data_IF_644507320409
#
_entry.id   IF_644507320409
#
_cell.length_a   1.000
_cell.length_b   1.000
_cell.length_c   1.000
_cell.angle_alpha   90.00
_cell.angle_beta   90.00
_cell.angle_gamma   90.00
#
_symmetry.space_group_name_H-M   'P 1'
#
loop_
_entity.id
_entity.type
_entity.pdbx_description
1 polymer ?
#
# COMPACT_ATOMS: atom_id res chain seq x y z
N UNK A 1 6.93 -15.92 14.47
CA UNK A 1 7.94 -15.16 14.85
C UNK A 1 8.91 -14.24 14.49
N UNK A 2 8.27 -12.91 15.18
CA UNK A 2 9.14 -11.21 14.72
C UNK A 2 10.37 -11.25 14.54
N UNK A 3 11.28 -12.57 15.75
CA UNK A 3 12.57 -11.84 15.85
C UNK A 3 13.52 -12.14 15.56
N UNK A 4 13.60 -12.32 13.73
CA UNK A 4 14.95 -12.84 13.28
C UNK A 4 14.99 -11.32 11.92
N UNK A 5 13.94 -10.74 11.67
CA UNK A 5 14.19 -9.97 10.73
C UNK A 5 14.32 -8.55 11.37
N UNK A 6 15.57 -7.86 11.16
CA UNK A 6 15.83 -6.82 11.77
C UNK A 6 15.59 -5.45 10.92
N UNK A 7 14.62 -5.67 9.79
CA UNK A 7 14.36 -4.84 8.80
C UNK A 7 12.74 -4.77 9.27
N UNK A 8 11.94 -5.53 9.73
CA UNK A 8 10.70 -5.66 10.62
C UNK A 8 10.73 -4.96 11.54
N UNK A 9 11.77 -5.25 12.34
CA UNK A 9 12.30 -4.77 13.90
C UNK A 9 12.54 -3.59 13.88
N UNK A 10 12.61 -2.79 13.00
CA UNK A 10 12.94 -1.06 12.91
C UNK A 10 11.51 -0.51 12.88
N UNK A 11 10.89 -1.32 12.25
CA UNK A 11 9.37 -0.50 11.90
C UNK A 11 8.64 -0.79 13.42
N UNK A 12 8.96 -2.03 14.03
CA UNK A 12 8.26 -2.20 15.82
C UNK A 12 8.82 -1.55 16.24
N UNK A 13 10.23 -1.08 16.49
CA UNK A 13 10.89 -0.38 17.58
C UNK A 13 10.83 1.45 17.07
N UNK A 14 10.47 2.02 15.86
CA UNK A 14 9.54 3.17 15.97
C UNK A 14 8.34 3.19 16.36
N UNK A 15 7.37 2.13 16.59
CA UNK A 15 6.30 2.49 17.17
C UNK A 15 6.42 2.71 18.35
N UNK A 16 7.40 1.48 19.06
CA UNK A 16 7.24 1.29 20.39
C UNK A 16 8.21 2.72 20.89
N UNK A 17 8.99 3.34 20.45
CA UNK A 17 9.57 4.75 20.80
C UNK A 17 8.21 6.06 20.67
N UNK A 18 7.13 5.53 19.95
CA UNK A 18 6.39 6.53 19.45
C UNK A 18 6.57 7.62 18.50
N UNK A 19 7.48 7.00 17.61
CA UNK A 19 7.68 7.79 16.43
C UNK A 19 6.58 7.79 15.06
N UNK A 20 6.15 6.43 15.54
CA UNK A 20 4.97 5.96 14.42
C UNK A 20 3.91 5.63 15.10
N UNK A 21 2.72 6.07 15.07
CA UNK A 21 1.21 5.42 15.67
C UNK A 21 1.06 4.01 14.78
N UNK A 22 1.08 2.80 15.65
CA UNK A 22 0.56 1.33 14.70
C UNK A 22 -0.74 1.35 14.49
N UNK A 23 -1.64 2.42 14.63
CA UNK A 23 -2.81 2.07 14.05
C UNK A 23 -3.08 3.07 13.08
N UNK A 24 -2.28 4.05 12.55
CA UNK A 24 -2.80 4.77 11.74
C UNK A 24 -1.01 5.46 11.12
N UNK A 25 -0.16 4.59 10.48
CA UNK A 25 0.95 4.68 9.67
C UNK A 25 0.83 5.76 8.70
N UNK A 26 1.19 6.91 8.67
CA UNK A 26 1.85 7.73 8.15
C UNK A 26 2.86 7.12 6.66
N UNK A 27 2.73 6.64 5.60
CA UNK A 27 4.03 5.74 5.03
C UNK A 27 4.77 6.90 4.48
N UNK A 28 4.68 8.51 4.28
CA UNK A 28 5.50 9.26 4.12
C UNK A 28 6.50 9.14 4.91
N UNK A 29 6.41 9.56 6.44
CA UNK A 29 7.16 9.34 7.19
C UNK A 29 7.49 8.63 7.36
N UNK A 30 7.30 7.20 7.56
CA UNK A 30 8.14 5.75 7.75
C UNK A 30 9.19 5.51 7.23
N UNK A 31 8.94 6.01 5.51
CA UNK A 31 9.79 5.48 4.98
C UNK A 31 10.90 6.30 4.78
N UNK A 32 10.57 7.64 5.50
CA UNK A 32 12.09 8.78 5.08
C UNK A 32 12.88 8.22 6.32
N UNK A 33 12.40 7.98 8.08
CA UNK A 33 12.89 7.37 8.75
C UNK A 33 13.23 5.77 8.44
N UNK A 34 13.09 5.04 7.30
CA UNK A 34 13.68 3.80 7.53
C UNK A 34 14.51 4.30 6.74
N UNK A 35 15.03 4.92 5.39
CA UNK A 35 15.72 5.34 4.68
C UNK A 35 17.14 5.92 5.59
N UNK A 36 16.41 7.19 6.24
CA UNK A 36 17.44 7.72 7.23
C UNK A 36 18.69 6.55 8.21
N UNK A 37 17.50 5.44 8.84
CA UNK A 37 18.42 4.32 9.68
C UNK A 37 19.41 3.69 8.25
N UNK A 38 18.73 3.21 7.35
CA UNK A 38 19.52 2.86 6.19
C UNK A 38 21.23 3.60 6.02
N UNK A 39 20.72 4.72 5.78
CA UNK A 39 22.34 5.81 5.94
C UNK A 39 22.98 5.44 6.71
N UNK A 40 22.75 5.56 7.83
CA UNK A 40 23.30 5.98 9.47
C UNK A 40 23.93 4.69 9.99
N UNK A 41 23.73 3.65 9.76
CA UNK A 41 24.08 2.31 10.08
C UNK A 41 25.37 1.65 8.99
N UNK A 42 25.95 1.21 9.59
CA UNK A 42 26.49 -0.04 8.37
C UNK A 42 26.06 -1.20 9.05
N UNK A 43 25.86 -1.89 7.48
CA UNK A 43 25.67 -3.35 7.70
C UNK A 43 27.18 -4.23 7.23
N UNK A 44 27.68 -5.14 8.05
CA UNK A 44 28.08 -5.91 7.89
C UNK A 44 27.86 -7.20 7.50
N UNK A 45 26.33 -7.73 7.35
CA UNK A 45 26.11 -8.93 6.65
C UNK A 45 24.95 -8.09 5.12
N UNK A 46 26.07 -8.56 3.93
CA UNK A 46 25.04 -8.64 3.06
C UNK A 46 23.65 -9.39 2.81
N UNK A 47 23.48 -10.47 3.44
CA UNK A 47 22.23 -10.92 3.22
C UNK A 47 21.36 -10.25 3.88
N UNK A 48 21.61 -9.98 5.45
CA UNK A 48 21.15 -8.74 6.44
C UNK A 48 20.48 -7.94 5.35
N UNK A 49 21.32 -6.74 4.84
CA UNK A 49 21.19 -5.50 3.96
C UNK A 49 20.40 -6.04 3.00
N UNK A 50 20.41 -6.78 2.30
CA UNK A 50 19.14 -7.30 1.12
C UNK A 50 17.95 -6.93 1.37
N UNK A 51 17.91 -7.68 2.80
CA UNK A 51 16.41 -7.82 3.03
C UNK A 51 15.75 -6.63 3.33
N UNK A 52 16.53 -5.62 3.81
CA UNK A 52 16.72 -4.17 4.67
C UNK A 52 16.22 -3.58 3.28
N UNK A 53 17.26 -3.15 1.90
CA UNK A 53 16.70 -3.21 0.94
C UNK A 53 15.72 -2.84 0.36
N UNK A 54 15.19 -4.42 0.54
CA UNK A 54 14.14 -4.87 -0.65
C UNK A 54 12.99 -4.06 0.11
N UNK A 55 12.59 -4.10 2.06
CA UNK A 55 11.89 -3.36 2.35
C UNK A 55 11.69 -2.00 1.64
N UNK A 56 13.13 -1.36 1.73
CA UNK A 56 13.16 0.42 1.38
C UNK A 56 12.74 0.42 -0.10
N UNK A 57 12.66 -0.50 -0.59
CA UNK A 57 12.45 -0.50 -2.18
C UNK A 57 10.58 -0.59 -2.47
N UNK A 58 9.85 -0.94 -1.77
CA UNK A 58 8.74 -1.15 -1.42
C UNK A 58 7.91 -0.27 -0.70
N UNK A 59 8.84 0.25 0.21
CA UNK A 59 8.26 1.49 1.16
C UNK A 59 8.28 2.57 0.36
N UNK A 60 9.37 2.81 -0.55
CA UNK A 60 9.11 3.59 -1.77
C UNK A 60 8.57 3.55 -2.46
N UNK A 61 8.29 2.20 -3.29
CA UNK A 61 6.90 1.96 -4.35
C UNK A 61 5.59 2.52 -3.60
N UNK A 62 5.36 1.80 -2.16
CA UNK A 62 4.12 2.50 -1.58
C UNK A 62 3.88 4.11 -1.46
N UNK A 63 4.86 4.95 -1.14
CA UNK A 63 5.40 6.11 -0.84
C UNK A 63 4.91 7.16 -2.39
N UNK A 64 5.71 6.24 -3.42
CA UNK A 64 5.29 7.31 -4.57
C UNK A 64 3.87 6.60 -5.15
N UNK A 65 3.07 6.06 -4.78
CA UNK A 65 1.89 6.10 -5.23
C UNK A 65 0.82 6.71 -4.32
N UNK A 66 1.32 7.00 -3.09
CA UNK A 66 0.62 7.79 -2.21
C UNK A 66 0.62 9.42 -2.32
N UNK A 67 2.06 9.68 -2.96
CA UNK A 67 2.22 10.95 -3.06
C UNK A 67 1.76 11.31 -4.82
N UNK A 68 1.76 10.14 -5.72
CA UNK A 68 0.74 10.04 -7.40
C UNK A 68 -0.84 10.77 -6.87
N UNK A 69 -1.50 10.40 -5.81
CA UNK A 69 -2.60 11.07 -5.61
C UNK A 69 -3.49 9.96 -5.22
N UNK A 70 -2.60 8.94 -5.23
CA UNK A 70 -3.89 7.71 -5.04
C UNK A 70 -4.51 7.32 -3.61
N UNK A 71 -5.51 7.56 -3.48
CA UNK A 71 -6.27 7.93 -2.63
C UNK A 71 -5.57 6.36 -1.83
N UNK A 72 -5.16 6.40 -0.11
CA UNK A 72 -5.06 5.51 0.58
C UNK A 72 -6.41 4.65 1.01
N UNK A 73 -6.58 3.69 -0.25
CA UNK A 73 -7.83 2.80 -0.02
C UNK A 73 -7.36 0.98 0.64
N UNK A 74 -6.39 1.66 1.70
CA UNK A 74 -5.71 -0.17 2.57
C UNK A 74 -7.35 -0.82 2.24
N UNK A 75 -7.82 -1.73 1.42
CA UNK A 75 -8.69 -2.64 1.61
C UNK A 75 -8.37 -3.93 2.33
N UNK A 76 -8.91 -5.12 2.34
CA UNK A 76 -8.96 -6.25 2.65
C UNK A 76 -7.90 -6.99 2.08
N UNK A 77 -7.20 -6.83 1.02
CA UNK A 77 -6.29 -6.91 0.45
C UNK A 77 -5.35 -6.33 0.15
N UNK A 78 -4.10 -6.37 0.12
CA UNK A 78 -2.40 -5.23 -1.13
C UNK A 78 -3.01 -6.12 -2.54
N UNK A 79 -4.19 -7.15 -3.11
CA UNK A 79 -3.66 -7.99 -3.94
C UNK A 79 -3.87 -7.17 -4.91
N UNK A 80 -4.88 -5.57 -4.64
CA UNK A 80 -4.78 -4.93 -5.98
C UNK A 80 -3.51 -3.90 -6.39
N UNK A 81 -3.11 -3.87 -5.54
CA UNK A 81 -1.50 -2.89 -5.05
C UNK A 81 -0.59 -3.65 -6.04
N UNK A 82 -0.25 -5.29 -6.08
CA UNK A 82 0.78 -6.30 -6.54
C UNK A 82 0.08 -6.17 -8.02
N UNK A 83 -1.08 -6.43 -8.52
CA UNK A 83 -1.83 -6.84 -9.55
C UNK A 83 -2.21 -5.56 -10.32
N UNK A 84 -2.13 -4.00 -9.77
CA UNK A 84 -2.13 -3.10 -10.64
C UNK A 84 -1.87 -2.49 -11.90
N UNK A 85 -0.35 -2.88 -12.50
CA UNK A 85 -0.18 -2.51 -13.83
C UNK A 85 -0.57 -3.22 -14.76
N UNK A 86 -1.87 -3.47 -14.95
CA UNK A 86 -2.67 -3.70 -16.16
C UNK A 86 -3.93 -2.85 -16.14
N UNK A 87 -4.78 -2.89 -15.31
CA UNK A 87 -6.00 -2.58 -14.38
C UNK A 87 -5.87 -0.68 -14.66
N UNK A 88 -4.94 -0.29 -14.07
CA UNK A 88 -5.16 1.32 -13.60
C UNK A 88 -4.57 2.19 -14.76
N UNK A 89 -3.96 1.70 -16.14
CA UNK A 89 -3.82 2.53 -16.84
C UNK A 89 -4.92 2.73 -17.72
N UNK A 90 -6.00 2.52 -17.60
CA UNK A 90 -7.55 2.57 -18.12
C UNK A 90 -8.39 3.48 -16.72
N UNK A 91 -8.11 3.21 -15.83
CA UNK A 91 -8.83 3.88 -14.22
C UNK A 91 -8.41 5.18 -14.19
N UNK A 92 -7.24 5.75 -14.03
CA UNK A 92 -6.92 6.97 -14.19
C UNK A 92 -7.19 8.21 -14.64
N UNK A 93 -8.17 7.74 -15.82
CA UNK A 93 -9.10 9.37 -16.76
C UNK A 93 -10.11 9.26 -16.03
N UNK A 94 -10.27 10.68 -15.82
CA UNK A 94 -11.88 11.47 -15.03
C UNK A 94 -13.27 11.23 -15.63
N UNK A 95 -12.93 10.13 -15.96
CA UNK A 95 -14.53 9.19 -17.33
C UNK A 95 -15.31 8.80 -16.34
N UNK A 96 -14.73 8.17 -14.84
CA UNK A 96 -16.10 8.01 -14.06
C UNK A 96 -17.15 8.56 -13.40
N UNK A 97 -17.05 9.65 -13.68
CA UNK A 97 -17.70 10.30 -13.15
C UNK A 97 -18.43 11.16 -14.88
N UNK A 98 -18.26 10.94 -15.76
CA UNK A 98 -18.90 11.07 -17.14
C UNK A 98 -19.84 10.24 -17.61
N UNK A 99 -19.27 8.71 -17.16
CA UNK A 99 -20.06 7.66 -17.54
C UNK A 99 -21.05 7.33 -16.75
N UNK A 100 -21.09 7.78 -15.04
CA UNK A 100 -22.33 7.36 -14.17
C UNK A 100 -23.07 8.72 -14.58
N UNK A 101 -22.75 9.75 -14.95
CA UNK A 101 -23.73 10.85 -14.78
C UNK A 101 -24.36 10.58 -16.57
N UNK A 102 -23.52 10.12 -17.85
CA UNK A 102 -24.37 9.51 -18.84
C UNK A 102 -25.51 8.39 -18.56
N UNK A 103 -24.98 7.51 -17.61
CA UNK A 103 -25.68 6.29 -17.25
C UNK A 103 -26.75 7.06 -16.28
N UNK A 104 -26.89 7.63 -15.42
CA UNK A 104 -27.64 8.20 -15.28
C UNK A 104 -28.63 9.17 -16.30
N UNK A 105 -28.38 10.04 -17.01
CA UNK A 105 -28.92 10.61 -18.06
C UNK A 105 -29.79 9.90 -18.74
N UNK A 106 -29.35 8.42 -19.30
CA UNK A 106 -29.67 7.34 -19.78
C UNK A 106 -31.14 6.76 -18.84
N UNK A 107 -30.99 6.43 -17.69
CA UNK A 107 -32.19 5.87 -16.92
C UNK A 107 -33.04 6.80 -17.10
N UNK A 108 -33.24 8.23 -16.63
CA UNK A 108 -33.95 9.34 -16.55
C UNK A 108 -34.40 9.26 -17.59
N UNK A 109 -34.00 9.11 -19.06
CA UNK A 109 -35.06 9.03 -20.42
C UNK A 109 -35.86 7.85 -20.81
N UNK A 110 -35.48 6.64 -20.14
CA UNK A 110 -36.34 5.58 -20.55
C UNK A 110 -37.08 4.76 -19.30
N UNK A 111 -37.50 6.14 -18.53
CA UNK A 111 -38.35 5.83 -18.18
C UNK A 111 -38.50 4.67 -16.45
N UNK A 112 -36.90 3.77 -16.91
CA UNK A 112 -36.94 3.15 -15.81
C UNK A 112 -36.33 3.59 -14.62
N UNK A 113 -36.62 3.25 -13.68
CA UNK A 113 -36.58 3.93 -12.23
C UNK A 113 -35.82 2.54 -12.09
N UNK A 114 -34.96 2.66 -12.30
CA UNK A 114 -33.68 1.36 -11.91
C UNK A 114 -32.96 2.00 -10.75
N UNK A 115 -33.36 1.40 -9.53
CA UNK A 115 -32.72 1.07 -8.31
C UNK A 115 -31.39 0.70 -8.40
N UNK A 116 -30.29 1.64 -9.18
CA UNK A 116 -28.71 1.43 -9.24
C UNK A 116 -28.24 0.64 -7.80
N UNK A 117 -27.71 -0.23 -7.67
CA UNK A 117 -27.16 -0.99 -6.48
C UNK A 117 -26.01 0.17 -6.50
N UNK A 118 -26.10 0.28 -5.49
CA UNK A 118 -24.89 1.53 -4.55
C UNK A 118 -23.83 0.30 -4.50
N UNK A 119 -22.82 0.25 -5.56
CA UNK A 119 -21.82 -0.62 -5.65
C UNK A 119 -20.52 0.24 -3.86
N UNK A 120 -20.93 -0.72 -2.80
CA UNK A 120 -20.29 -0.24 -1.10
C UNK A 120 -18.89 0.08 -2.07
N UNK A 121 -19.02 1.21 -1.03
CA UNK A 121 -18.15 1.87 -1.36
C UNK A 121 -16.77 1.61 -0.76
N UNK A 122 -15.82 0.88 -0.63
CA UNK A 122 -15.05 0.32 0.20
C UNK A 122 -14.22 0.99 1.01
N UNK A 123 -14.83 0.52 2.31
CA UNK A 123 -14.28 1.62 3.79
C UNK A 123 -12.87 1.86 4.33
N UNK A 124 -12.26 3.19 3.76
CA UNK A 124 -11.20 3.41 4.23
C UNK A 124 -11.06 2.93 5.87
N UNK A 125 -10.00 2.38 5.50
CA UNK A 125 -9.29 2.15 6.98
C UNK A 125 -8.34 2.90 6.69
N UNK A 126 -7.72 3.47 7.90
CA UNK A 126 -6.19 3.55 8.54
C UNK A 126 -5.25 2.42 7.75
N UNK A 127 -3.70 2.68 7.02
CA UNK A 127 -3.19 1.96 7.23
C UNK A 127 -2.39 1.22 9.12
N UNK A 128 -2.79 -0.21 9.30
CA UNK A 128 -2.04 -0.54 10.63
C UNK A 128 -0.63 -1.09 10.41
N UNK A 129 0.41 -0.91 11.36
CA UNK A 129 1.47 -1.41 11.50
C UNK A 129 1.31 -2.91 11.52
N UNK A 130 0.63 -3.41 11.39
CA UNK A 130 0.71 -5.02 11.08
C UNK A 130 0.07 -4.85 9.99
N UNK A 131 -0.49 -4.62 9.44
CA UNK A 131 -0.77 -4.46 7.90
C UNK A 131 0.71 -4.63 7.01
N UNK A 132 1.01 -2.78 7.29
CA UNK A 132 2.49 -3.35 6.50
C UNK A 132 3.30 -4.12 6.78
N UNK A 133 3.64 -4.44 8.06
CA UNK A 133 5.01 -5.86 8.33
C UNK A 133 3.93 -7.00 7.65
N UNK A 134 2.63 -7.35 7.35
CA UNK A 134 2.20 -8.10 6.85
C UNK A 134 2.35 -8.72 5.50
N UNK A 135 2.44 -7.26 4.80
CA UNK A 135 2.75 -7.59 3.19
C UNK A 135 4.12 -7.18 3.07
N UNK A 136 4.52 -6.41 3.93
CA UNK A 136 6.69 -6.61 3.11
C UNK A 136 7.53 -8.35 3.70
N UNK A 137 5.93 -9.40 4.20
CA UNK A 137 7.02 -10.58 4.48
C UNK A 137 5.83 -11.29 3.07
N UNK A 138 4.52 -10.72 2.64
CA UNK A 138 4.04 -11.27 2.22
C UNK A 138 5.29 -10.91 0.49
N UNK A 139 5.14 -10.04 0.43
CA UNK A 139 5.93 -9.88 -0.92
C UNK A 139 7.31 -10.43 -0.83
N UNK A 140 7.89 -10.22 0.03
CA UNK A 140 9.63 -11.59 0.46
C UNK A 140 9.45 -12.89 0.18
N UNK A 141 8.33 -13.45 0.83
CA UNK A 141 8.12 -14.74 0.27
C UNK A 141 7.84 -14.90 -1.02
N UNK A 142 6.78 -13.73 -2.21
CA UNK A 142 6.68 -13.91 -3.27
C UNK A 142 8.11 -14.43 -4.10
N UNK A 143 8.99 -13.34 -3.79
CA UNK A 143 10.16 -12.97 -5.07
C UNK A 143 11.10 -13.98 -4.62
N UNK A 144 11.08 -14.53 -3.59
CA UNK A 144 12.14 -15.75 -3.08
C UNK A 144 11.55 -17.04 -4.07
N UNK A 145 10.14 -17.06 -4.22
CA UNK A 145 9.17 -18.35 -4.91
C UNK A 145 9.43 -17.79 -6.63
N UNK A 146 10.39 -16.43 -7.03
CA UNK A 146 10.21 -16.60 -8.47
C UNK A 146 11.87 -16.24 -8.75
N UNK A 147 12.77 -16.36 -8.01
CA UNK A 147 14.24 -15.92 -8.18
C UNK A 147 14.64 -17.92 -7.99
N UNK A 148 13.75 -18.93 -7.72
CA UNK A 148 14.30 -20.25 -7.77
C UNK A 148 13.85 -20.63 -9.27
#
# INVERSE_FOLDING_TARGET
MIGEDRGLKILVDMAKRGEIDPWNVDIIQVTDRYLALLQAEEFHDLREYGRLLFYASVLLRIKAEVVGGREQTWTDGFDDFIEGDEFDMYAGNGQDLEVDALRARLTFQNGDVGVTPRIPRPRRRPLTLTDLIRELKRMETLQRIHSQ
#
